data_IF_059371873255
#
_entry.id   IF_059371873255
#
_cell.length_a   1.000
_cell.length_b   1.000
_cell.length_c   1.000
_cell.angle_alpha   90.00
_cell.angle_beta   90.00
_cell.angle_gamma   90.00
#
_symmetry.space_group_name_H-M   'P 1'
#
loop_
_entity.id
_entity.type
_entity.pdbx_description
1 polymer ?
#
# COMPACT_ATOMS: atom_id res chain seq x y z
N UNK A 1 -2.23 -45.37 1.74
CA UNK A 1 -1.66 -44.50 1.01
C UNK A 1 -0.15 -44.03 1.21
N UNK A 2 0.79 -44.49 0.49
CA UNK A 2 2.27 -44.39 1.40
C UNK A 2 2.49 -43.21 0.55
N UNK A 3 2.89 -41.89 1.11
CA UNK A 3 2.93 -40.82 0.62
C UNK A 3 3.95 -40.80 -0.59
N UNK A 4 5.17 -41.85 0.17
CA UNK A 4 6.49 -41.81 -0.94
C UNK A 4 6.59 -42.32 -2.43
N UNK A 5 4.87 -42.88 -2.58
CA UNK A 5 4.73 -43.70 -3.87
C UNK A 5 4.07 -42.97 -4.81
N UNK A 6 3.54 -41.56 -4.49
CA UNK A 6 2.77 -40.56 -5.45
C UNK A 6 3.95 -39.90 -6.40
N UNK A 7 3.74 -39.88 -7.32
CA UNK A 7 4.69 -39.24 -8.66
C UNK A 7 4.70 -37.83 -8.22
N UNK A 8 3.72 -36.93 -7.61
CA UNK A 8 4.40 -35.77 -7.58
C UNK A 8 4.97 -35.26 -6.11
N UNK A 9 5.30 -36.65 -5.47
CA UNK A 9 6.11 -36.93 -4.62
C UNK A 9 7.85 -37.09 -4.67
N UNK A 10 7.83 -38.36 -6.13
CA UNK A 10 9.23 -38.36 -6.73
C UNK A 10 9.32 -37.05 -7.75
N UNK A 11 8.54 -36.19 -8.06
CA UNK A 11 8.83 -35.07 -8.78
C UNK A 11 9.49 -34.15 -8.21
N UNK A 12 8.93 -33.71 -7.12
CA UNK A 12 9.38 -32.18 -6.12
C UNK A 12 10.09 -32.68 -5.24
N UNK A 13 10.00 -33.80 -4.35
CA UNK A 13 10.89 -34.29 -3.20
C UNK A 13 12.29 -34.74 -4.03
N UNK A 14 12.59 -35.36 -4.54
CA UNK A 14 14.19 -35.45 -5.60
C UNK A 14 15.08 -34.22 -5.83
N UNK A 15 14.04 -32.95 -6.03
CA UNK A 15 14.56 -31.95 -6.61
C UNK A 15 15.60 -31.38 -5.34
N UNK A 16 14.12 -31.22 -4.28
CA UNK A 16 14.25 -30.77 -2.96
C UNK A 16 15.83 -31.43 -1.79
N UNK A 17 15.88 -33.13 -2.43
CA UNK A 17 16.92 -33.45 -1.84
C UNK A 17 18.22 -33.21 -2.42
N UNK A 18 18.41 -33.03 -3.77
CA UNK A 18 19.06 -32.75 -4.65
C UNK A 18 19.81 -31.03 -4.39
N UNK A 19 19.42 -30.31 -3.94
CA UNK A 19 19.81 -28.94 -4.10
C UNK A 19 20.51 -28.76 -2.13
N UNK A 20 22.07 -28.85 -2.63
CA UNK A 20 23.17 -28.06 -1.71
C UNK A 20 22.81 -28.07 -0.49
N UNK A 21 23.35 -28.88 0.24
CA UNK A 21 24.25 -29.79 0.98
C UNK A 21 24.30 -30.61 2.20
N UNK A 22 25.74 -31.61 1.70
CA UNK A 22 25.52 -32.90 1.78
C UNK A 22 26.36 -33.37 3.37
N UNK A 23 26.71 -31.69 3.80
CA UNK A 23 27.19 -32.32 5.21
C UNK A 23 26.24 -31.17 5.96
N UNK A 24 26.22 -32.26 7.59
CA UNK A 24 25.32 -31.84 8.40
C UNK A 24 24.07 -31.45 8.54
N UNK A 25 22.93 -31.91 8.76
CA UNK A 25 21.88 -31.97 9.01
C UNK A 25 21.27 -33.48 9.76
N UNK A 26 20.75 -33.69 10.68
CA UNK A 26 20.30 -35.06 11.02
C UNK A 26 19.11 -35.87 10.38
N UNK A 27 18.94 -37.41 10.44
CA UNK A 27 17.92 -37.72 9.67
C UNK A 27 16.52 -37.45 9.66
N UNK A 28 15.94 -36.83 8.21
CA UNK A 28 14.94 -36.28 7.92
C UNK A 28 13.93 -37.27 8.35
N UNK A 29 13.06 -36.89 9.04
CA UNK A 29 11.43 -37.89 9.65
C UNK A 29 10.73 -37.61 8.31
N UNK A 30 9.75 -38.35 7.95
CA UNK A 30 8.66 -38.37 7.22
C UNK A 30 7.70 -37.14 7.09
N UNK A 31 7.81 -36.38 7.98
CA UNK A 31 7.43 -34.99 8.70
C UNK A 31 8.24 -33.80 7.72
N UNK A 32 9.36 -34.05 8.27
CA UNK A 32 10.32 -33.15 7.93
C UNK A 32 10.63 -32.72 6.34
N UNK A 33 10.19 -33.74 5.58
CA UNK A 33 10.22 -34.02 4.35
C UNK A 33 9.30 -33.26 3.63
N UNK A 34 8.28 -33.40 3.95
CA UNK A 34 6.39 -32.90 3.91
C UNK A 34 6.25 -31.09 4.07
N UNK A 35 7.48 -30.83 5.13
CA UNK A 35 7.22 -29.58 5.52
C UNK A 35 8.07 -28.77 4.85
N UNK A 36 9.65 -29.28 4.11
CA UNK A 36 9.78 -28.63 3.19
C UNK A 36 9.80 -28.50 1.29
N UNK A 37 9.00 -29.48 1.44
CA UNK A 37 8.04 -29.66 0.34
C UNK A 37 6.44 -28.18 0.18
N UNK A 38 5.69 -27.87 1.50
CA UNK A 38 5.58 -27.44 1.61
C UNK A 38 5.88 -25.87 1.63
N UNK A 39 7.10 -25.59 2.10
CA UNK A 39 7.86 -24.46 1.86
C UNK A 39 8.16 -23.92 0.08
N UNK A 40 8.87 -25.19 -0.13
CA UNK A 40 8.85 -24.92 -2.02
C UNK A 40 8.16 -24.21 -2.61
N UNK A 41 6.57 -25.04 -2.05
CA UNK A 41 5.40 -24.54 -3.29
C UNK A 41 5.02 -22.77 -2.66
N UNK A 42 5.31 -22.36 -1.55
CA UNK A 42 5.14 -21.21 -1.06
C UNK A 42 6.04 -20.32 -0.95
N UNK A 43 7.36 -20.50 -1.42
CA UNK A 43 8.32 -19.57 -1.48
C UNK A 43 8.19 -18.79 -2.80
N UNK A 44 8.05 -19.10 -3.92
CA UNK A 44 7.71 -18.21 -5.36
C UNK A 44 6.15 -17.48 -4.98
N UNK A 45 5.37 -17.93 -3.90
CA UNK A 45 3.84 -17.29 -3.51
C UNK A 45 4.09 -15.75 -3.93
N UNK A 46 3.57 -15.06 -4.68
CA UNK A 46 3.26 -13.42 -4.78
C UNK A 46 1.60 -13.19 -4.91
N UNK A 47 1.62 -12.54 -3.98
CA UNK A 47 0.42 -11.28 -3.89
C UNK A 47 -0.33 -10.14 -5.02
N UNK A 48 -0.70 -10.38 -5.90
CA UNK A 48 -0.84 -9.22 -6.64
C UNK A 48 -2.18 -8.46 -5.85
N UNK A 49 -2.10 -7.39 -5.63
CA UNK A 49 -2.80 -6.83 -5.31
C UNK A 49 -3.77 -5.95 -6.56
N UNK A 50 -5.21 -6.09 -6.12
CA UNK A 50 -6.44 -5.24 -6.93
C UNK A 50 -6.57 -3.91 -6.50
N UNK A 51 -7.01 -4.14 -4.83
CA UNK A 51 -6.98 -2.87 -4.04
C UNK A 51 -6.12 -3.15 -2.39
N UNK A 52 -6.23 -2.25 -2.33
CA UNK A 52 -5.61 -1.89 -1.12
C UNK A 52 -6.12 -0.45 -0.24
N UNK A 53 -6.67 -0.64 0.90
CA UNK A 53 -7.15 0.67 1.43
C UNK A 53 -6.58 0.69 2.27
N UNK A 54 -6.39 2.15 2.86
CA UNK A 54 -6.13 2.72 4.08
C UNK A 54 -6.88 3.72 4.76
N UNK A 55 -7.67 3.51 5.96
CA UNK A 55 -9.39 4.30 6.95
C UNK A 55 -9.20 4.76 7.93
N UNK A 56 -9.83 5.46 8.34
CA UNK A 56 -10.00 5.67 9.37
C UNK A 56 -8.24 5.57 10.55
N UNK A 57 -7.52 6.91 10.21
CA UNK A 57 -6.26 7.29 10.64
C UNK A 57 -6.45 7.63 11.84
N UNK A 58 -5.59 7.36 12.93
CA UNK A 58 -5.22 7.85 14.05
C UNK A 58 -4.14 8.10 14.36
N UNK A 59 -3.68 8.64 15.33
CA UNK A 59 -2.20 8.77 16.00
C UNK A 59 -1.55 7.17 16.22
N UNK A 60 -1.76 5.73 16.24
CA UNK A 60 -1.18 5.14 16.99
C UNK A 60 -1.96 3.38 15.53
N UNK A 61 -3.16 4.16 15.25
CA UNK A 61 -3.53 3.04 14.21
C UNK A 61 -4.20 3.74 13.11
N UNK A 62 -4.54 2.45 12.21
CA UNK A 62 -5.66 3.07 11.03
C UNK A 62 -6.50 1.10 10.71
N UNK A 63 -7.19 1.48 9.60
CA UNK A 63 -7.75 0.14 9.27
C UNK A 63 -7.62 0.45 7.59
N UNK A 64 -7.15 -1.33 7.35
CA UNK A 64 -6.53 -1.84 6.19
C UNK A 64 -7.37 -2.69 5.63
N UNK A 65 -7.95 -2.59 4.16
CA UNK A 65 -8.75 -3.21 3.56
C UNK A 65 -7.62 -3.76 2.52
N UNK A 66 -7.59 -5.41 2.10
CA UNK A 66 -6.46 -5.53 1.42
C UNK A 66 -7.11 -6.88 -0.07
N UNK A 67 -6.77 -6.48 -0.89
CA UNK A 67 -7.84 -7.56 -1.98
C UNK A 67 -7.17 -7.61 -2.94
N UNK A 68 -6.68 -8.82 -3.85
CA UNK A 68 -6.08 -8.96 -4.75
C UNK A 68 -5.98 -10.74 -5.70
N UNK A 69 -5.10 -10.81 -6.17
CA UNK A 69 -4.93 -12.90 -6.45
C UNK A 69 -3.64 -13.34 -5.87
N UNK A 70 -3.36 -14.58 -5.23
CA UNK A 70 -2.14 -14.93 -4.78
C UNK A 70 -2.10 -15.80 -6.08
N UNK A 71 -0.71 -16.12 -6.81
CA UNK A 71 -0.22 -16.94 -7.71
C UNK A 71 0.80 -17.36 -7.28
N UNK A 72 1.83 -18.50 -7.86
CA UNK A 72 2.54 -19.26 -7.61
C UNK A 72 3.28 -19.91 -6.26
N UNK A 73 1.45 -20.71 -5.75
CA UNK A 73 1.77 -21.19 -4.67
C UNK A 73 1.87 -22.82 -4.88
N UNK A 74 2.37 -22.98 -6.14
CA UNK A 74 3.19 -24.68 -6.88
C UNK A 74 2.01 -25.00 -7.24
N UNK A 75 2.21 -26.44 -7.74
CA UNK A 75 1.65 -27.28 -8.52
C UNK A 75 0.20 -27.91 -7.90
N UNK A 76 0.21 -27.81 -6.53
CA UNK A 76 -0.68 -28.92 -5.55
C UNK A 76 -1.31 -27.70 -4.93
N UNK A 77 -3.08 -28.04 -4.63
CA UNK A 77 -3.92 -27.20 -3.88
C UNK A 77 -3.58 -27.50 -2.80
N UNK A 78 -3.65 -26.55 -1.57
CA UNK A 78 -3.34 -26.08 0.05
C UNK A 78 -4.31 -25.26 0.00
N UNK A 79 -4.63 -25.82 1.72
CA UNK A 79 -5.35 -24.90 2.47
C UNK A 79 -4.18 -24.31 3.19
N UNK A 80 -3.93 -23.03 3.38
CA UNK A 80 -3.11 -21.92 4.06
C UNK A 80 -4.49 -21.80 5.32
N UNK A 81 -4.31 -21.99 6.49
CA UNK A 81 -5.02 -21.84 7.71
C UNK A 81 -5.40 -20.20 7.98
N UNK A 82 -6.38 -19.80 8.50
CA UNK A 82 -6.59 -18.53 9.32
C UNK A 82 -4.51 -18.19 9.87
N UNK A 83 -4.38 -16.99 9.95
CA UNK A 83 -3.23 -16.59 10.59
C UNK A 83 -3.01 -14.91 11.18
N UNK A 84 -1.66 -14.94 11.50
CA UNK A 84 -1.67 -13.39 11.84
C UNK A 84 0.17 -13.09 11.28
N UNK A 85 -0.05 -12.03 10.12
CA UNK A 85 1.26 -12.25 9.59
C UNK A 85 1.62 -10.76 9.56
N UNK A 86 2.56 -10.50 9.83
CA UNK A 86 3.08 -9.04 9.84
C UNK A 86 3.99 -8.49 8.96
N UNK A 87 3.10 -7.40 8.77
CA UNK A 87 2.98 -6.16 7.44
C UNK A 87 4.50 -5.45 7.68
N UNK A 88 5.66 -5.97 6.75
CA UNK A 88 7.23 -5.36 6.70
C UNK A 88 6.83 -4.63 5.69
N UNK A 89 7.89 -3.39 5.58
CA UNK A 89 8.31 -2.82 4.96
C UNK A 89 9.54 -2.58 5.14
N UNK A 90 10.75 -2.49 4.07
CA UNK A 90 12.44 -2.18 3.89
C UNK A 90 12.32 -3.30 4.84
N UNK A 91 12.17 -4.47 4.96
CA UNK A 91 12.47 -5.10 5.98
C UNK A 91 12.25 -5.13 7.89
N UNK A 92 11.55 -3.72 8.11
CA UNK A 92 11.28 -3.64 9.12
C UNK A 92 9.74 -3.80 9.24
N UNK A 93 9.00 -4.54 10.31
CA UNK A 93 7.34 -4.74 10.78
C UNK A 93 7.43 -3.07 11.37
N UNK A 94 6.17 -3.18 10.73
CA UNK A 94 5.26 -1.67 11.47
C UNK A 94 3.61 -1.89 11.68
N UNK A 95 3.60 -3.31 11.52
CA UNK A 95 2.03 -3.86 12.04
C UNK A 95 1.83 -5.14 11.45
N UNK A 96 0.60 -6.09 12.15
CA UNK A 96 0.14 -7.12 11.96
C UNK A 96 -1.14 -7.14 11.45
N UNK A 97 -1.52 -8.09 10.65
CA UNK A 97 -2.83 -8.42 9.89
C UNK A 97 -3.09 -10.01 10.21
N UNK A 98 -5.02 -10.17 10.45
CA UNK A 98 -5.26 -11.44 10.67
C UNK A 98 -5.67 -11.61 9.09
N UNK A 99 -5.01 -12.91 8.22
CA UNK A 99 -5.10 -13.87 7.06
C UNK A 99 -6.64 -14.01 7.53
N UNK A 100 -7.26 -14.38 6.40
CA UNK A 100 -8.17 -15.87 6.16
C UNK A 100 -7.39 -16.71 5.95
N UNK A 101 -8.39 -17.71 5.74
CA UNK A 101 -7.85 -19.18 5.30
C UNK A 101 -8.28 -18.84 3.94
N UNK A 102 -7.06 -19.33 3.19
CA UNK A 102 -7.02 -19.44 1.72
C UNK A 102 -6.65 -20.65 1.40
N UNK A 103 -7.44 -20.81 -0.03
CA UNK A 103 -7.66 -21.81 -0.83
C UNK A 103 -6.88 -21.98 -2.03
N UNK A 104 -5.33 -22.31 -2.29
CA UNK A 104 -4.70 -22.19 -3.17
C UNK A 104 -4.71 -23.27 -4.28
N UNK A 105 -4.54 -22.88 -5.58
CA UNK A 105 -4.85 -23.44 -6.77
C UNK A 105 -3.54 -23.24 -7.45
N UNK A 106 -3.55 -23.70 -8.18
CA UNK A 106 -2.66 -24.12 -9.47
C UNK A 106 -2.88 -22.83 -10.03
N UNK A 107 -4.03 -22.27 -10.35
CA UNK A 107 -4.00 -21.20 -11.03
C UNK A 107 -4.12 -19.80 -10.36
N UNK A 108 -3.49 -19.68 -9.44
CA UNK A 108 -4.07 -18.86 -8.80
C UNK A 108 -5.33 -18.80 -7.45
N UNK A 109 -5.52 -17.87 -7.10
CA UNK A 109 -6.41 -17.68 -5.59
C UNK A 109 -6.39 -16.06 -5.39
N UNK A 110 -8.38 -15.81 -5.40
CA UNK A 110 -8.68 -14.54 -4.81
C UNK A 110 -8.10 -14.46 -3.15
N UNK A 111 -7.81 -13.59 -2.80
CA UNK A 111 -7.17 -13.16 -1.67
C UNK A 111 -7.99 -12.13 -1.31
N UNK A 112 -9.05 -12.10 0.05
CA UNK A 112 -9.52 -10.83 0.50
C UNK A 112 -9.38 -10.91 2.20
N UNK A 113 -8.20 -9.78 2.67
CA UNK A 113 -8.43 -9.35 3.82
C UNK A 113 -9.24 -8.23 4.07
N UNK A 114 -9.99 -8.99 4.79
CA UNK A 114 -11.62 -7.98 5.38
C UNK A 114 -10.90 -6.80 6.20
N UNK A 115 -11.92 -5.68 5.75
CA UNK A 115 -11.62 -4.02 6.77
C UNK A 115 -10.81 -4.64 8.21
N UNK A 116 -10.18 -4.16 8.80
CA UNK A 116 -9.45 -4.24 10.04
C UNK A 116 -8.18 -3.52 10.55
N UNK A 117 -8.81 -3.07 11.85
CA UNK A 117 -7.89 -2.37 12.76
C UNK A 117 -6.46 -2.84 12.34
N UNK A 118 -5.17 -1.85 12.13
CA UNK A 118 -3.85 -2.32 12.43
C UNK A 118 -3.50 -1.32 13.55
N UNK A 119 -2.66 -2.20 14.57
CA UNK A 119 -2.17 -1.32 15.06
C UNK A 119 -0.21 -0.88 14.62
N UNK A 120 0.53 0.28 14.86
CA UNK A 120 1.35 0.60 14.49
C UNK A 120 2.41 0.56 15.91
N UNK A 121 3.24 -0.74 15.32
CA UNK A 121 4.31 -0.91 16.19
C UNK A 121 5.39 0.08 15.76
N UNK A 122 5.75 0.43 14.83
CA UNK A 122 6.86 1.69 14.20
C UNK A 122 6.21 2.13 13.06
N UNK A 123 5.98 3.46 14.02
CA UNK A 123 5.70 4.49 13.61
C UNK A 123 6.29 5.41 12.47
N UNK A 124 7.74 5.34 12.61
CA UNK A 124 8.58 5.98 11.73
C UNK A 124 8.61 5.05 10.42
N UNK A 125 9.34 3.69 10.75
CA UNK A 125 8.65 3.11 9.30
C UNK A 125 7.90 3.12 8.65
N UNK A 126 6.57 3.13 9.06
CA UNK A 126 4.91 3.40 8.34
C UNK A 126 4.83 4.64 7.86
N UNK A 127 5.35 5.68 8.18
CA UNK A 127 5.37 7.04 7.43
C UNK A 127 6.36 7.01 6.19
N UNK A 128 7.52 6.32 6.54
CA UNK A 128 8.03 5.92 5.28
C UNK A 128 7.37 5.17 4.19
N UNK A 129 6.36 3.96 4.38
CA UNK A 129 5.69 3.18 3.86
C UNK A 129 4.52 4.39 2.90
N UNK A 130 4.10 4.48 3.33
CA UNK A 130 2.53 5.89 3.54
C UNK A 130 3.82 6.61 2.34
N UNK A 131 4.34 7.52 2.81
CA UNK A 131 5.47 8.62 1.77
C UNK A 131 5.74 7.67 0.60
N UNK A 132 6.45 6.58 0.91
CA UNK A 132 6.75 5.47 -0.52
C UNK A 132 5.58 5.22 -1.43
N UNK A 133 4.21 5.36 -1.17
CA UNK A 133 2.99 4.87 -1.85
C UNK A 133 2.91 6.54 -2.96
N UNK A 134 3.15 7.31 -1.53
CA UNK A 134 2.99 8.99 -2.54
C UNK A 134 3.87 8.83 -3.23
N UNK A 135 5.09 9.07 -3.24
CA UNK A 135 6.09 9.46 -4.22
C UNK A 135 6.40 8.36 -5.07
N UNK A 136 6.85 7.86 -5.09
CA UNK A 136 7.82 6.60 -5.20
C UNK A 136 6.76 5.88 -6.74
N UNK A 137 7.13 5.89 -7.52
CA UNK A 137 6.34 5.39 -8.79
C UNK A 137 6.09 3.46 -8.75
N UNK A 138 7.12 2.97 -8.14
CA UNK A 138 6.94 1.39 -7.15
C UNK A 138 7.24 1.56 -5.57
N UNK A 139 6.52 0.33 -4.98
CA UNK A 139 7.01 0.08 -3.35
C UNK A 139 6.08 -1.34 -3.55
N UNK A 140 6.82 -2.05 -2.27
CA UNK A 140 6.62 -3.48 -1.81
C UNK A 140 6.20 -3.40 -0.47
N UNK A 141 5.31 -4.02 -0.21
CA UNK A 141 5.10 -4.40 1.54
C UNK A 141 5.33 -5.94 1.41
N UNK A 142 6.08 -6.56 2.37
CA UNK A 142 6.05 -8.36 3.17
C UNK A 142 4.79 -8.57 3.52
N UNK A 143 4.38 -9.22 3.21
CA UNK A 143 3.87 -10.05 4.73
C UNK A 143 4.45 -11.38 5.14
N UNK A 144 4.56 -11.50 6.13
CA UNK A 144 5.23 -12.55 7.06
C UNK A 144 5.24 -13.05 8.01
N UNK A 145 5.23 -14.40 8.12
CA UNK A 145 4.64 -15.35 9.35
C UNK A 145 5.82 -17.02 9.31
N UNK A 146 6.01 -16.82 10.81
CA UNK A 146 7.06 -17.95 10.68
C UNK A 146 6.44 -19.10 11.29
N UNK A 147 4.93 -19.25 11.25
CA UNK A 147 4.49 -20.32 12.06
C UNK A 147 3.04 -20.59 11.22
N UNK A 148 3.06 -20.80 10.25
CA UNK A 148 2.21 -20.70 9.04
C UNK A 148 1.32 -22.56 8.67
N UNK A 149 0.34 -22.59 9.27
CA UNK A 149 -0.23 -23.80 9.15
C UNK A 149 -0.64 -23.76 7.88
N UNK A 150 -0.22 -25.13 7.27
CA UNK A 150 -0.29 -25.59 5.54
C UNK A 150 -0.98 -26.70 5.41
N UNK A 151 -2.36 -27.49 5.09
CA UNK A 151 -2.92 -28.58 4.79
C UNK A 151 -2.95 -28.75 3.38
N UNK A 152 -2.20 -29.83 2.94
CA UNK A 152 -2.11 -30.61 1.57
C UNK A 152 -2.46 -32.03 1.44
N UNK A 153 -2.17 -32.45 0.26
CA UNK A 153 -2.33 -34.08 0.06
C UNK A 153 -2.97 -34.62 1.52
N UNK A 154 -4.12 -33.98 2.27
CA UNK A 154 -4.19 -34.41 3.47
C UNK A 154 -3.47 -34.98 4.56
N UNK A 155 -2.30 -34.07 4.82
CA UNK A 155 -1.30 -33.58 6.04
C UNK A 155 -1.28 -32.23 6.44
N UNK A 156 -0.81 -32.08 7.77
CA UNK A 156 -0.66 -30.66 8.00
C UNK A 156 0.50 -30.39 8.14
N UNK A 157 1.04 -29.26 7.68
CA UNK A 157 2.66 -28.82 8.11
C UNK A 157 2.47 -27.69 8.97
N UNK A 158 4.07 -27.00 9.08
CA UNK A 158 4.42 -25.84 9.47
C UNK A 158 4.74 -25.53 8.89
N UNK A 159 5.14 -23.77 8.52
CA UNK A 159 5.81 -23.20 7.31
C UNK A 159 6.06 -21.70 7.48
N UNK A 160 7.00 -21.73 7.06
CA UNK A 160 7.12 -19.88 6.84
C UNK A 160 6.04 -19.28 5.71
N UNK A 161 5.38 -18.08 5.80
CA UNK A 161 4.52 -17.76 4.85
C UNK A 161 5.35 -16.48 4.73
N UNK A 162 5.64 -16.00 3.27
CA UNK A 162 6.18 -15.03 2.91
C UNK A 162 5.87 -14.81 1.79
N UNK A 163 5.01 -13.61 1.61
CA UNK A 163 4.13 -12.94 0.41
C UNK A 163 4.71 -11.86 0.25
N UNK A 164 5.75 -11.50 -0.94
CA UNK A 164 5.81 -10.34 -1.42
C UNK A 164 4.13 -9.70 -2.32
N UNK A 165 3.76 -8.22 -1.76
CA UNK A 165 3.20 -7.71 -2.43
C UNK A 165 3.51 -6.38 -3.03
N UNK A 166 3.85 -6.00 -3.94
CA UNK A 166 4.16 -5.23 -5.13
C UNK A 166 3.00 -4.48 -5.22
N UNK A 167 3.32 -2.70 -4.58
CA UNK A 167 2.06 -2.28 -4.85
C UNK A 167 2.62 -1.30 -5.78
N UNK A 168 1.38 -1.14 -7.21
CA UNK A 168 1.74 -0.05 -8.02
C UNK A 168 1.68 1.06 -7.29
N UNK A 169 2.84 2.11 -6.79
CA UNK A 169 2.82 3.55 -5.97
C UNK A 169 2.43 4.55 -7.29
N UNK A 170 2.09 5.55 -6.34
CA UNK A 170 0.81 6.38 -7.39
C UNK A 170 1.81 7.23 -8.15
N UNK A 171 3.16 7.42 -7.46
CA UNK A 171 4.23 8.50 -8.71
C UNK A 171 3.76 9.68 -8.36
N UNK A 172 3.15 10.30 -7.25
CA UNK A 172 2.18 11.54 -7.03
C UNK A 172 0.95 11.77 -7.49
N UNK A 173 0.13 12.41 -7.06
CA UNK A 173 -0.88 12.62 -8.05
C UNK A 173 -0.76 13.74 -8.93
N UNK A 174 -1.06 13.16 -10.44
CA UNK A 174 -0.89 14.33 -11.28
C UNK A 174 -2.36 15.25 -10.98
N UNK A 175 -2.06 16.52 -10.84
CA UNK A 175 -2.73 17.68 -10.83
C UNK A 175 -2.91 18.61 -11.84
N UNK A 176 -3.76 19.03 -12.14
CA UNK A 176 -3.57 20.35 -13.02
C UNK A 176 -5.33 21.53 -12.92
N UNK A 177 -4.98 22.39 -13.20
CA UNK A 177 -6.41 23.33 -12.88
C UNK A 177 -6.94 23.03 -14.16
N UNK A 178 -8.55 22.42 -13.28
CA UNK A 178 -9.73 22.50 -13.88
C UNK A 178 -10.50 23.68 -14.29
N UNK A 179 -10.89 24.42 -12.80
CA UNK A 179 -12.10 25.58 -12.98
C UNK A 179 -10.99 26.00 -12.13
N UNK A 180 -10.92 27.83 -11.99
CA UNK A 180 -11.10 28.78 -11.23
C UNK A 180 -11.79 29.96 -10.65
N UNK A 181 -11.83 30.21 -9.45
CA UNK A 181 -13.22 31.21 -9.51
C UNK A 181 -12.38 32.30 -8.18
N UNK A 182 -12.89 33.67 -8.09
CA UNK A 182 -12.13 33.98 -6.77
C UNK A 182 -13.45 35.43 -6.93
N UNK A 183 -13.73 35.77 -5.82
CA UNK A 183 -14.51 36.61 -5.36
C UNK A 183 -14.06 37.25 -3.91
N UNK A 184 -13.36 38.36 -4.29
CA UNK A 184 -12.79 39.20 -3.13
C UNK A 184 -11.36 38.13 -2.68
N UNK A 185 -11.56 38.44 -1.02
CA UNK A 185 -10.51 37.20 -0.69
C UNK A 185 -10.32 35.33 -0.81
N UNK A 186 -11.57 35.57 -1.65
CA UNK A 186 -12.15 34.09 -1.55
C UNK A 186 -11.84 33.41 -2.83
N UNK A 187 -11.24 32.35 -3.01
CA UNK A 187 -11.25 31.42 -3.74
C UNK A 187 -11.31 30.06 -4.41
N UNK A 188 -12.09 29.58 -4.71
CA UNK A 188 -12.02 27.76 -5.60
C UNK A 188 -11.43 27.64 -6.34
N UNK A 189 -10.73 26.46 -6.32
CA UNK A 189 -10.01 26.28 -7.26
C UNK A 189 -10.53 24.61 -7.45
N UNK A 190 -10.54 23.87 -8.74
CA UNK A 190 -11.03 22.71 -9.07
C UNK A 190 -9.87 22.24 -9.75
N UNK A 191 -9.11 21.38 -9.27
CA UNK A 191 -8.21 20.53 -9.61
C UNK A 191 -8.69 18.97 -10.45
N UNK A 192 -8.12 18.48 -11.51
CA UNK A 192 -8.40 17.16 -12.23
C UNK A 192 -7.43 16.34 -11.37
N UNK A 193 -8.02 15.38 -10.59
CA UNK A 193 -6.83 14.61 -10.42
C UNK A 193 -6.76 13.04 -10.90
N UNK A 194 -5.44 12.93 -10.96
CA UNK A 194 -5.53 11.04 -11.77
C UNK A 194 -4.10 10.48 -10.65
N UNK A 195 -4.28 9.75 -9.60
CA UNK A 195 -3.98 8.64 -9.11
C UNK A 195 -3.98 7.43 -10.06
N UNK A 196 -2.64 6.78 -9.96
CA UNK A 196 -2.61 5.18 -10.51
C UNK A 196 -2.33 4.40 -9.74
N UNK A 197 -3.03 3.14 -9.85
CA UNK A 197 -2.84 1.72 -9.11
C UNK A 197 -3.78 1.52 -8.15
N UNK A 198 -3.75 0.72 -7.49
CA UNK A 198 -4.96 -0.13 -6.38
C UNK A 198 -5.03 0.48 -5.26
N UNK A 199 -4.41 1.59 -4.94
CA UNK A 199 -4.03 2.48 -3.88
C UNK A 199 -4.95 3.31 -3.72
N UNK A 200 -5.60 2.90 -2.39
CA UNK A 200 -6.21 3.99 -1.48
C UNK A 200 -6.15 4.72 -0.46
N UNK A 201 -5.96 5.92 0.13
CA UNK A 201 -5.45 6.48 1.23
C UNK A 201 -6.72 7.31 1.27
N UNK A 202 -7.59 7.73 2.17
CA UNK A 202 -8.75 8.73 2.97
C UNK A 202 -7.70 9.73 3.77
N UNK A 203 -6.77 10.76 3.42
CA UNK A 203 -6.73 12.15 4.29
C UNK A 203 -7.59 12.96 4.72
N UNK A 204 -9.04 12.72 4.12
CA UNK A 204 -10.22 13.43 5.34
C UNK A 204 -10.06 15.21 4.84
N UNK A 205 -10.12 15.95 5.29
CA UNK A 205 -10.22 16.97 5.60
C UNK A 205 -8.78 17.15 5.57
N UNK A 206 -8.21 17.94 4.11
CA UNK A 206 -6.76 18.66 4.24
C UNK A 206 -7.03 19.73 4.02
N UNK A 207 -5.64 20.42 4.40
CA UNK A 207 -4.85 22.14 4.39
C UNK A 207 -4.05 21.84 3.62
N UNK A 208 -4.29 22.91 2.59
CA UNK A 208 -3.16 23.39 1.49
C UNK A 208 -2.26 24.33 1.43
N UNK A 209 -1.33 24.68 0.97
CA UNK A 209 -0.86 26.21 0.65
C UNK A 209 -0.23 25.99 -1.07
N UNK A 210 -1.31 26.53 -1.66
CA UNK A 210 -0.21 27.36 -3.57
C UNK A 210 0.69 27.99 -3.01
N UNK A 211 1.69 27.58 -3.44
CA UNK A 211 3.18 28.32 -3.19
C UNK A 211 3.55 28.72 -4.72
N UNK A 212 4.50 30.11 -4.97
CA UNK A 212 5.39 30.51 -5.87
C UNK A 212 6.26 29.76 -6.09
N UNK A 213 6.88 30.35 -7.00
CA UNK A 213 8.41 29.49 -7.13
C UNK A 213 9.60 29.73 -6.21
N UNK A 214 9.28 31.30 -5.48
CA UNK A 214 10.12 31.89 -4.08
C UNK A 214 9.47 31.40 -2.95
N UNK A 215 8.39 29.69 -3.34
CA UNK A 215 7.69 29.63 -1.53
C UNK A 215 7.13 30.45 -0.86
N UNK A 216 7.02 31.38 -1.46
CA UNK A 216 5.53 32.56 -1.21
C UNK A 216 4.27 31.64 -1.15
N UNK A 217 3.24 31.48 0.00
CA UNK A 217 1.92 31.38 0.36
C UNK A 217 1.10 32.51 -0.53
N UNK A 218 0.75 31.81 -1.91
CA UNK A 218 -0.31 32.74 -2.41
C UNK A 218 -2.52 32.60 -1.83
N UNK A 219 -2.26 31.24 -1.75
CA UNK A 219 -3.54 31.28 -1.24
C UNK A 219 -3.24 29.99 0.08
N UNK A 220 -4.09 29.88 0.64
CA UNK A 220 -4.85 28.78 1.87
C UNK A 220 -5.62 28.25 1.65
N UNK A 221 -6.00 27.16 1.39
CA UNK A 221 -6.42 26.55 0.75
C UNK A 221 -7.22 24.86 1.39
N UNK A 222 -8.29 24.39 1.69
CA UNK A 222 -8.77 23.71 2.45
C UNK A 222 -9.71 23.00 1.64
N UNK A 223 -9.52 21.57 1.41
CA UNK A 223 -10.99 20.58 0.91
C UNK A 223 -10.29 19.02 1.47
N UNK A 224 -11.56 17.88 0.96
CA UNK A 224 -11.50 16.65 1.30
C UNK A 224 -10.86 16.44 0.19
N UNK A 225 -9.79 15.42 0.64
CA UNK A 225 -8.45 14.68 -0.24
C UNK A 225 -8.65 12.69 0.24
N UNK A 226 -9.14 12.16 -1.26
CA UNK A 226 -8.88 10.95 -0.63
C UNK A 226 -7.92 10.32 -2.01
N UNK A 227 -6.70 9.79 -2.04
CA UNK A 227 -6.25 9.71 -2.91
C UNK A 227 -6.39 8.08 -3.79
N UNK A 228 -7.12 8.12 -4.19
CA UNK A 228 -7.79 6.84 -4.98
C UNK A 228 -8.06 6.89 -6.42
N UNK A 229 -8.21 5.97 -6.78
CA UNK A 229 -8.42 6.15 -8.41
C UNK A 229 -10.13 6.70 -9.21
N UNK A 230 -10.47 6.38 -7.80
CA UNK A 230 -12.10 7.20 -8.02
C UNK A 230 -12.35 8.99 -7.93
N UNK A 231 -10.96 9.25 -7.03
CA UNK A 231 -11.35 10.44 -7.22
C UNK A 231 -10.71 10.99 -8.52
N UNK A 232 -11.48 11.80 -9.41
CA UNK A 232 -10.71 12.49 -10.32
C UNK A 232 -10.68 14.22 -10.58
N UNK A 233 -11.73 14.29 -9.14
CA UNK A 233 -11.38 15.70 -9.16
C UNK A 233 -11.12 16.13 -7.61
N UNK A 234 -10.37 17.41 -7.45
CA UNK A 234 -9.90 17.79 -5.98
C UNK A 234 -10.79 18.90 -5.93
N UNK A 235 -11.25 20.07 -5.08
CA UNK A 235 -12.72 20.95 -4.98
C UNK A 235 -11.67 21.63 -3.50
N UNK A 236 -10.47 22.69 -3.53
CA UNK A 236 -10.21 23.59 -2.76
C UNK A 236 -11.08 24.85 -2.60
N UNK A 237 -11.09 25.19 -1.37
CA UNK A 237 -11.63 26.51 -0.97
C UNK A 237 -10.66 26.98 -0.04
N UNK A 238 -10.89 28.50 -0.24
CA UNK A 238 -10.35 29.11 0.91
C UNK A 238 -9.94 30.62 0.67
N UNK A 239 -8.72 31.30 0.79
CA UNK A 239 -8.40 32.56 0.55
C UNK A 239 -6.72 32.66 0.40
N UNK A 240 -6.83 34.11 -0.69
CA UNK A 240 -5.61 34.39 -0.97
C UNK A 240 -5.00 35.31 -0.34
N UNK A 241 -3.73 35.42 -0.19
CA UNK A 241 -3.06 36.13 0.67
C UNK A 241 -2.59 37.65 -0.15
N UNK A 242 -2.04 38.55 -0.11
CA UNK A 242 -1.45 39.65 -0.32
C UNK A 242 -0.37 39.71 -0.60
N UNK A 243 0.45 40.57 -1.56
CA UNK A 243 2.06 40.79 -1.79
C UNK A 243 2.68 39.53 -2.59
N UNK A 244 2.00 38.23 -2.35
CA UNK A 244 2.68 37.26 -3.37
C UNK A 244 2.81 38.09 -4.88
N UNK A 245 4.33 37.49 -5.41
CA UNK A 245 4.86 37.80 -6.63
C UNK A 245 3.88 36.55 -7.44
N UNK A 246 3.48 36.66 -8.37
CA UNK A 246 2.90 36.55 -9.65
C UNK A 246 3.70 35.76 -10.36
N UNK A 247 3.14 34.04 -10.38
CA UNK A 247 3.56 33.29 -10.97
C UNK A 247 3.12 32.32 -11.88
N UNK A 248 3.48 31.87 -13.41
CA UNK A 248 2.63 31.00 -13.87
C UNK A 248 3.07 29.12 -13.64
N UNK A 249 4.14 28.66 -12.84
CA UNK A 249 4.55 28.20 -11.93
C UNK A 249 4.25 27.96 -10.69
N UNK A 250 3.88 27.24 -9.94
CA UNK A 250 3.10 27.18 -8.59
C UNK A 250 3.30 25.46 -7.99
N UNK A 251 3.49 25.62 -6.86
CA UNK A 251 3.45 24.40 -6.27
C UNK A 251 2.18 24.09 -5.38
N UNK A 252 1.76 23.04 -5.46
CA UNK A 252 0.36 22.93 -3.96
C UNK A 252 0.64 22.02 -3.41
N UNK A 253 0.86 22.51 -2.11
CA UNK A 253 2.02 21.91 -0.70
C UNK A 253 0.44 21.52 0.36
N UNK A 254 0.83 20.13 0.54
CA UNK A 254 0.25 19.94 1.68
C UNK A 254 0.80 20.25 3.37
N UNK A 255 0.07 20.80 4.19
CA UNK A 255 0.42 21.41 5.32
C UNK A 255 0.01 21.43 6.33
N UNK A 256 -1.25 20.50 6.73
CA UNK A 256 -1.79 19.36 7.44
C UNK A 256 -3.22 19.35 7.37
N UNK A 257 -3.97 18.43 8.02
CA UNK A 257 -5.39 18.00 8.04
C UNK A 257 -5.60 18.71 9.36
N UNK A 258 -7.18 18.99 8.98
CA UNK A 258 -8.18 19.60 10.06
C UNK A 258 -9.00 18.25 10.53
N UNK A 259 -8.05 17.50 11.51
CA UNK A 259 -8.71 16.92 12.30
C UNK A 259 -9.20 16.67 14.06
N UNK A 260 -10.21 16.57 14.35
CA UNK A 260 -10.32 16.42 15.69
C UNK A 260 -9.42 15.67 16.87
N UNK A 261 -9.30 14.54 16.25
CA UNK A 261 -7.82 13.71 16.99
C UNK A 261 -6.57 13.89 16.13
N UNK A 262 -5.67 13.60 16.51
CA UNK A 262 -4.19 13.62 16.16
C UNK A 262 -4.37 12.21 15.50
N UNK A 263 -3.36 12.08 14.20
CA UNK A 263 -3.53 11.21 13.57
C UNK A 263 -1.99 11.35 12.66
N UNK A 264 -1.30 10.50 12.24
CA UNK A 264 -0.54 10.76 11.12
C UNK A 264 -0.69 10.94 10.05
N UNK A 265 -1.92 11.13 9.43
CA UNK A 265 -2.33 12.27 8.27
C UNK A 265 -1.73 13.65 8.38
N UNK A 266 -1.53 14.00 9.20
CA UNK A 266 -0.55 15.81 9.25
C UNK A 266 0.56 15.48 9.09
N UNK A 267 1.37 14.51 9.06
CA UNK A 267 2.41 13.92 8.55
C UNK A 267 2.85 13.29 7.21
N UNK A 268 1.78 12.99 6.73
CA UNK A 268 2.18 12.12 5.25
C UNK A 268 1.29 13.08 4.26
N UNK A 269 0.38 14.12 4.16
CA UNK A 269 -0.19 14.92 3.83
C UNK A 269 1.02 16.31 2.95
N UNK A 270 2.09 16.23 4.06
CA UNK A 270 3.36 17.26 3.83
C UNK A 270 4.42 16.46 2.49
N UNK A 271 3.96 15.03 2.13
CA UNK A 271 4.70 14.37 0.99
C UNK A 271 4.04 14.84 -0.19
N UNK A 272 2.61 15.55 0.24
CA UNK A 272 2.22 16.05 -1.27
C UNK A 272 2.89 17.40 -1.53
N UNK A 273 3.70 17.39 -2.67
CA UNK A 273 4.26 18.93 -2.86
C UNK A 273 3.95 18.30 -4.62
N UNK A 274 3.00 18.95 -5.08
CA UNK A 274 3.07 19.05 -6.76
C UNK A 274 3.08 20.01 -7.44
N UNK A 275 3.62 20.06 -8.21
CA UNK A 275 3.84 21.70 -9.45
C UNK A 275 2.84 21.17 -9.96
N UNK A 276 2.43 22.56 -10.42
CA UNK A 276 0.73 22.94 -11.26
C UNK A 276 1.29 23.79 -12.16
N UNK A 277 1.11 23.97 -13.13
CA UNK A 277 1.04 24.95 -13.91
C UNK A 277 -0.31 25.88 -14.28
N UNK A 278 -0.03 26.91 -14.23
CA UNK A 278 -1.39 27.68 -14.07
C UNK A 278 -1.57 28.69 -15.54
N UNK A 279 -2.73 28.38 -16.11
CA UNK A 279 -2.74 29.31 -17.65
C UNK A 279 -2.63 30.83 -17.31
N UNK A 280 -2.61 31.52 -18.49
CA UNK A 280 -2.57 32.96 -18.05
C UNK A 280 -3.92 33.99 -17.27
N UNK A 281 -5.18 33.04 -17.51
CA UNK A 281 -6.52 33.99 -17.39
C UNK A 281 -6.45 33.08 -15.61
N UNK A 282 -6.36 31.43 -15.20
CA UNK A 282 -6.04 31.57 -13.95
C UNK A 282 -5.10 32.53 -13.06
N UNK A 283 -3.88 32.85 -13.97
CA UNK A 283 -3.15 33.86 -13.07
C UNK A 283 -3.90 35.62 -12.67
N UNK A 284 -4.68 35.80 -14.30
CA UNK A 284 -5.33 37.02 -13.75
C UNK A 284 -5.82 37.03 -12.58
N UNK A 285 -7.31 35.80 -12.33
CA UNK A 285 -7.77 35.69 -11.75
C UNK A 285 -7.25 35.37 -9.83
N UNK A 286 -5.70 34.88 -9.93
CA UNK A 286 -5.40 34.91 -8.34
C UNK A 286 -4.90 36.03 -8.11
N UNK A 287 -4.43 37.34 -9.19
CA UNK A 287 -3.87 38.24 -8.51
C UNK A 287 -4.86 39.55 -9.22
N UNK A 288 -5.63 39.38 -9.49
CA UNK A 288 -6.59 40.44 -9.78
C UNK A 288 -7.60 40.55 -9.06
#
# INVERSE_FOLDING_TARGET
MIISGSPLFKQYARTALDSENRNRRPPYTPLGIADTIVQHLLDPAKLQVTRFKISNATEDSFDLFVEGRIFGTGTISSAIMSTEASLSFNGTIFGRIKLPQIQTSVWGTDFVAQEQRIEIADYTNYCAFIRSIIVDNETSLQLYNRNCTVRALGTSSVCNLRLDMPLKAIGGPRIAVKKLSRLGSDVTIVFSLSCSGPVEVDHGFCIFELRNGYNETLAELKGELNIAASQTELTLHGTTRDGAIASKRVRLVGVGVEAKEKSWLNETIRELDVPVDLEPKCVEILWC
#
